data_IF_407436783077
#
_entry.id   IF_407436783077
#
_cell.length_a   1.000
_cell.length_b   1.000
_cell.length_c   1.000
_cell.angle_alpha   90.00
_cell.angle_beta   90.00
_cell.angle_gamma   90.00
#
_symmetry.space_group_name_H-M   'P 1'
#
loop_
_entity.id
_entity.type
_entity.pdbx_description
1 polymer ?
#
# COMPACT_ATOMS: atom_id res chain seq x y z
N UNK A 1 -7.22 33.39 -11.77
CA UNK A 1 -8.70 32.34 -11.69
C UNK A 1 -7.56 30.82 -11.99
N UNK A 2 -7.34 30.37 -11.04
CA UNK A 2 -6.11 29.44 -11.05
C UNK A 2 -6.39 28.33 -9.46
N UNK A 3 -6.66 27.36 -9.19
CA UNK A 3 -6.85 26.63 -8.34
C UNK A 3 -6.87 25.31 -8.10
N UNK A 4 -7.92 24.97 -9.31
CA UNK A 4 -8.94 23.40 -9.46
C UNK A 4 -7.88 22.91 -10.18
N UNK A 5 -6.58 23.58 -11.43
CA UNK A 5 -6.59 22.44 -12.45
C UNK A 5 -5.10 21.38 -12.05
N UNK A 6 -4.07 22.07 -10.86
CA UNK A 6 -2.97 22.24 -10.61
C UNK A 6 -2.87 20.68 -9.69
N UNK A 7 -4.42 20.54 -9.12
CA UNK A 7 -3.57 19.16 -7.45
C UNK A 7 -4.32 18.19 -8.49
N UNK A 8 -4.88 17.82 -9.37
CA UNK A 8 -5.70 16.53 -10.06
C UNK A 8 -4.27 15.75 -11.09
N UNK A 9 -3.06 15.88 -11.49
CA UNK A 9 -1.86 15.79 -12.23
C UNK A 9 -1.28 15.11 -10.58
N UNK A 10 -1.38 16.40 -9.43
CA UNK A 10 -0.11 15.96 -8.22
C UNK A 10 -0.83 14.32 -7.29
N UNK A 11 -1.97 14.45 -7.67
CA UNK A 11 -2.89 13.00 -7.32
C UNK A 11 -2.75 11.69 -7.97
N UNK A 12 -2.91 12.41 -9.23
CA UNK A 12 -2.52 10.93 -10.41
C UNK A 12 -1.20 10.76 -10.10
N UNK A 13 0.03 11.48 -9.69
CA UNK A 13 1.65 10.88 -9.63
C UNK A 13 1.49 10.77 -8.36
N UNK A 14 0.96 10.96 -7.61
CA UNK A 14 1.17 10.22 -5.87
C UNK A 14 0.68 8.68 -5.70
N UNK A 15 -0.55 8.94 -6.62
CA UNK A 15 -0.72 7.57 -6.50
C UNK A 15 -0.09 6.82 -7.09
N UNK A 16 0.11 6.97 -8.41
CA UNK A 16 1.50 5.88 -9.17
C UNK A 16 2.58 5.39 -8.08
N UNK A 17 2.99 7.07 -7.58
CA UNK A 17 4.53 6.45 -6.68
C UNK A 17 4.12 5.77 -5.47
N UNK A 18 2.77 6.09 -4.91
CA UNK A 18 2.28 4.96 -3.81
C UNK A 18 2.04 3.99 -4.06
N UNK A 19 1.63 3.20 -5.46
CA UNK A 19 1.41 1.98 -6.32
C UNK A 19 2.71 1.17 -6.19
N UNK A 20 3.82 1.89 -6.35
CA UNK A 20 5.01 1.61 -6.97
C UNK A 20 5.61 1.55 -5.22
N UNK A 21 5.61 1.99 -4.18
CA UNK A 21 6.02 2.05 -2.82
C UNK A 21 5.02 0.41 -1.90
N UNK A 22 4.37 0.49 -3.14
CA UNK A 22 3.29 -0.73 -2.22
C UNK A 22 3.70 -2.07 -2.59
N UNK A 23 3.88 -2.50 -4.22
CA UNK A 23 4.74 -3.41 -4.74
C UNK A 23 6.13 -3.58 -3.99
N UNK A 24 6.92 -2.49 -3.95
CA UNK A 24 7.92 -2.38 -3.32
C UNK A 24 7.92 -3.37 -1.63
N UNK A 25 7.02 -2.59 -0.98
CA UNK A 25 7.01 -3.54 0.31
C UNK A 25 6.02 -4.32 0.30
N UNK A 26 5.58 -5.49 -0.40
CA UNK A 26 5.14 -6.48 -0.51
C UNK A 26 5.80 -7.24 -0.83
N UNK A 27 6.99 -6.98 -1.98
CA UNK A 27 8.44 -7.54 -2.01
C UNK A 27 8.82 -8.12 -1.12
N UNK A 28 9.23 -6.78 -0.42
CA UNK A 28 10.17 -6.82 1.04
C UNK A 28 9.57 -7.63 1.95
N UNK A 29 8.25 -7.59 2.29
CA UNK A 29 6.99 -8.31 2.81
C UNK A 29 7.61 -9.84 2.87
N UNK A 30 7.31 -10.47 1.79
CA UNK A 30 7.42 -11.81 1.06
C UNK A 30 8.92 -12.24 1.30
N UNK A 31 9.95 -11.07 1.37
CA UNK A 31 11.34 -11.80 1.40
C UNK A 31 11.76 -11.80 2.53
N UNK A 32 11.50 -11.57 3.82
CA UNK A 32 11.63 -11.67 4.88
C UNK A 32 10.87 -13.03 5.49
N UNK A 33 9.10 -13.17 5.02
CA UNK A 33 8.41 -14.36 5.52
C UNK A 33 9.60 -15.28 4.97
N UNK A 34 10.60 -15.39 3.76
CA UNK A 34 11.06 -16.39 3.20
C UNK A 34 12.67 -17.01 3.97
N UNK A 35 13.09 -15.21 4.34
CA UNK A 35 14.36 -15.75 5.43
C UNK A 35 13.98 -16.17 6.53
N UNK A 36 12.61 -15.38 7.38
CA UNK A 36 12.51 -16.19 8.36
C UNK A 36 12.22 -18.16 8.45
N UNK A 37 11.57 -18.48 7.46
CA UNK A 37 11.41 -20.05 7.04
C UNK A 37 12.61 -20.36 6.59
N UNK A 38 13.75 -19.98 6.61
CA UNK A 38 14.78 -20.52 5.94
C UNK A 38 15.45 -21.16 7.47
N UNK A 39 15.48 -19.54 7.98
CA UNK A 39 15.90 -19.68 9.45
C UNK A 39 14.94 -20.74 10.14
N UNK A 40 14.12 -21.15 10.21
CA UNK A 40 13.43 -21.84 11.05
C UNK A 40 13.46 -23.43 10.17
N UNK A 41 14.21 -24.13 9.28
CA UNK A 41 14.75 -24.92 8.87
C UNK A 41 15.82 -25.21 9.32
N UNK A 42 16.85 -24.41 9.93
CA UNK A 42 18.19 -23.97 10.03
C UNK A 42 18.35 -24.88 11.55
N UNK A 43 16.85 -24.32 12.79
CA UNK A 43 17.32 -24.29 13.46
C UNK A 43 16.46 -25.61 14.65
N UNK A 44 17.18 -26.32 15.17
CA UNK A 44 16.28 -27.71 15.42
C UNK A 44 16.34 -27.84 17.18
N UNK A 45 15.16 -28.26 17.77
CA UNK A 45 15.50 -28.43 19.28
C UNK A 45 14.59 -27.22 19.59
N UNK A 46 14.47 -26.79 20.71
CA UNK A 46 13.49 -25.83 21.57
C UNK A 46 13.49 -24.62 21.08
N UNK A 47 14.61 -23.96 20.76
CA UNK A 47 14.89 -22.77 19.47
C UNK A 47 13.82 -22.35 18.41
N UNK A 48 13.03 -23.66 18.03
CA UNK A 48 12.04 -23.56 16.62
C UNK A 48 10.59 -22.64 17.15
N UNK A 49 10.79 -22.96 18.63
CA UNK A 49 9.62 -22.29 19.21
C UNK A 49 9.51 -21.09 18.87
N UNK A 50 10.76 -20.44 19.04
CA UNK A 50 11.03 -18.79 18.98
C UNK A 50 10.96 -18.05 17.37
N UNK A 51 11.26 -19.06 16.78
CA UNK A 51 11.31 -18.78 14.99
C UNK A 51 9.86 -18.98 14.75
N UNK A 52 9.32 -19.86 15.70
CA UNK A 52 7.58 -19.76 15.15
C UNK A 52 6.85 -18.75 15.20
N UNK A 53 7.09 -18.14 16.74
CA UNK A 53 6.34 -17.02 17.13
C UNK A 53 7.08 -16.07 16.32
N UNK A 54 8.16 -15.47 15.79
CA UNK A 54 8.62 -14.53 15.17
C UNK A 54 7.94 -14.80 13.60
N UNK A 55 7.82 -15.70 12.79
CA UNK A 55 7.22 -16.33 12.09
C UNK A 55 5.58 -15.90 12.01
N UNK A 56 5.28 -15.74 13.18
CA UNK A 56 3.59 -15.75 13.36
C UNK A 56 3.26 -14.64 13.21
N UNK A 57 4.09 -13.57 14.15
CA UNK A 57 4.14 -12.31 14.50
C UNK A 57 4.29 -11.32 13.04
N UNK A 58 5.31 -11.71 12.26
CA UNK A 58 5.55 -11.32 10.82
C UNK A 58 4.26 -11.68 10.11
N UNK A 59 3.87 -12.50 9.86
CA UNK A 59 2.56 -12.70 9.38
C UNK A 59 1.52 -11.65 9.34
N UNK A 60 1.19 -11.33 11.11
CA UNK A 60 0.39 -10.57 11.15
C UNK A 60 0.72 -9.40 10.54
N UNK A 61 2.36 -8.64 10.93
CA UNK A 61 2.52 -7.42 10.07
C UNK A 61 2.76 -7.36 9.01
N UNK A 62 2.62 -8.41 7.82
CA UNK A 62 2.30 -8.47 6.87
C UNK A 62 1.01 -8.40 6.23
N UNK A 63 -0.14 -8.89 7.06
CA UNK A 63 -1.71 -8.72 6.61
C UNK A 63 -1.70 -7.00 7.08
N UNK A 64 -1.08 -6.57 8.16
CA UNK A 64 -1.63 -5.10 8.55
C UNK A 64 -1.16 -4.29 7.57
N UNK A 65 0.37 -4.38 6.60
CA UNK A 65 0.84 -3.31 5.54
C UNK A 65 -0.20 -3.36 4.57
N UNK A 66 -0.35 -4.40 4.07
CA UNK A 66 -1.23 -4.99 3.08
C UNK A 66 -2.30 -4.50 3.32
N UNK A 67 -3.39 -4.21 4.33
CA UNK A 67 -4.73 -3.92 4.93
C UNK A 67 -4.78 -2.65 4.76
N UNK A 68 -3.18 -1.38 5.31
CA UNK A 68 -2.74 -0.02 5.04
C UNK A 68 -2.61 0.38 3.80
N UNK A 69 -2.06 -0.51 2.92
CA UNK A 69 -1.88 -0.06 1.06
C UNK A 69 -3.15 -0.22 0.32
N UNK A 70 -4.35 -0.98 0.91
CA UNK A 70 -5.50 -0.96 0.56
C UNK A 70 -6.07 -0.17 0.50
N UNK A 71 -6.61 0.67 1.77
CA UNK A 71 -7.06 1.37 2.46
C UNK A 71 -6.66 3.12 1.97
N UNK A 72 -5.31 3.18 2.02
CA UNK A 72 -4.35 4.23 1.04
C UNK A 72 -5.02 4.15 -0.28
N UNK A 73 -4.69 3.24 -0.88
CA UNK A 73 -5.14 2.58 -2.85
C UNK A 73 -6.68 3.26 -3.07
N UNK A 74 -7.48 3.01 -2.14
CA UNK A 74 -9.03 3.29 -1.97
C UNK A 74 -9.30 4.98 -2.09
N UNK A 75 -8.13 5.78 -1.25
CA UNK A 75 -8.48 6.99 -0.79
C UNK A 75 -8.13 7.79 -1.87
N UNK A 76 -7.03 7.36 -2.06
CA UNK A 76 -6.35 7.98 -3.59
C UNK A 76 -7.49 7.81 -4.85
N UNK A 77 -8.04 6.51 -4.93
CA UNK A 77 -8.82 6.33 -6.05
C UNK A 77 -10.07 7.26 -6.16
N UNK A 78 -10.67 7.34 -4.67
CA UNK A 78 -11.86 7.89 -4.26
C UNK A 78 -11.85 9.70 -4.42
N UNK A 79 -10.35 9.99 -4.24
CA UNK A 79 -9.85 11.58 -4.39
C UNK A 79 -10.00 11.22 -6.13
N UNK A 80 -9.40 11.18 -6.93
CA UNK A 80 -9.11 10.94 -8.08
C UNK A 80 -10.69 11.28 -8.68
N UNK A 81 -11.76 10.47 -8.76
CA UNK A 81 -12.98 10.10 -8.92
C UNK A 81 -14.02 11.61 -8.62
N UNK A 82 -13.52 12.33 -7.20
CA UNK A 82 -14.31 13.33 -6.90
C UNK A 82 -13.70 14.41 -7.97
N UNK A 83 -12.44 14.27 -7.95
CA UNK A 83 -11.73 15.72 -8.61
C UNK A 83 -12.26 15.86 -10.05
N UNK A 84 -12.72 14.52 -10.59
CA UNK A 84 -13.33 14.20 -12.25
C UNK A 84 -14.28 14.74 -12.23
N UNK A 85 -15.39 14.39 -11.08
CA UNK A 85 -16.89 15.16 -10.74
C UNK A 85 -16.74 16.73 -10.97
N UNK A 86 -16.09 17.11 -9.71
CA UNK A 86 -15.91 18.45 -9.91
C UNK A 86 -15.73 19.02 -11.00
N UNK A 87 -15.10 18.85 -11.68
CA UNK A 87 -14.36 19.58 -12.80
C UNK A 87 -15.73 19.27 -14.28
N UNK A 88 -16.16 18.11 -14.13
CA UNK A 88 -17.31 17.91 -15.18
C UNK A 88 -18.33 18.78 -14.81
N UNK A 89 -19.11 18.97 -13.79
CA UNK A 89 -19.98 19.68 -12.80
C UNK A 89 -19.28 21.64 -13.36
N UNK A 90 -18.30 21.93 -12.69
CA UNK A 90 -17.38 23.19 -13.68
C UNK A 90 -17.91 23.61 -14.94
N UNK A 91 -17.57 22.60 -15.69
CA UNK A 91 -17.88 22.78 -17.12
C UNK A 91 -18.95 22.96 -17.32
N UNK A 92 -20.09 21.85 -16.67
CA UNK A 92 -21.35 22.25 -17.30
C UNK A 92 -22.04 23.50 -17.27
N UNK A 93 -21.48 24.23 -15.76
CA UNK A 93 -22.04 25.45 -15.01
C UNK A 93 -21.80 26.67 -16.48
N UNK A 94 -20.96 26.35 -17.32
CA UNK A 94 -20.11 27.20 -17.89
C UNK A 94 -20.15 27.09 -19.27
N UNK A 95 -21.42 26.18 -19.87
CA UNK A 95 -22.20 25.86 -21.19
C UNK A 95 -23.42 25.97 -21.16
#
# INVERSE_FOLDING_TARGET
MSVFTVDTDAVATTRLSVSATAERLQSDTAAMMAQLTQLQSSWTGIASAACQDAAEQWRGAQAHVEQALAAIGQALGSAERFYAQAESDSTALFH
#
